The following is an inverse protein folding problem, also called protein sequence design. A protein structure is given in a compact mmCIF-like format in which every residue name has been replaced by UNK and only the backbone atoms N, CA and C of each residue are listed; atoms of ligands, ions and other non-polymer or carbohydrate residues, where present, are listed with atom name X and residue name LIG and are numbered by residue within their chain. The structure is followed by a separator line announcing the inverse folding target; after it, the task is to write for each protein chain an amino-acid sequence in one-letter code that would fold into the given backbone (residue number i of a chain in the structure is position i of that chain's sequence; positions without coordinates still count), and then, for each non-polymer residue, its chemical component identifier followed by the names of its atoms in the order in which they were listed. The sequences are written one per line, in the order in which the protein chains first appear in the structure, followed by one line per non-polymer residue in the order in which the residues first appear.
data_IF_034792000316
#
_entry.id   IF_034792000316
#
_cell.length_a   1.000
_cell.length_b   1.000
_cell.length_c   1.000
_cell.angle_alpha   90.00
_cell.angle_beta   90.00
_cell.angle_gamma   90.00
#
_symmetry.space_group_name_H-M   'P 1'
#
loop_
_entity.id
_entity.type
_entity.pdbx_description
1 polymer ?
#
# COMPACT_ATOMS: atom_id res chain seq x y z
N UNK A 1 -14.67 -58.56 -1.22
CA UNK A 1 -15.19 -57.45 -1.08
C UNK A 1 -14.27 -56.56 -0.01
N UNK A 2 -13.99 -57.35 0.79
CA UNK A 2 -12.70 -56.63 1.98
C UNK A 2 -11.98 -55.75 1.24
N UNK A 3 -11.25 -56.77 0.06
CA UNK A 3 -9.71 -56.46 -0.18
C UNK A 3 -10.18 -54.40 -0.84
N UNK A 4 -11.48 -54.29 -1.41
CA UNK A 4 -11.74 -53.21 -2.10
C UNK A 4 -11.70 -52.07 -1.05
N UNK A 5 -12.71 -52.58 -0.09
CA UNK A 5 -13.07 -51.57 1.05
C UNK A 5 -11.80 -51.60 2.03
N UNK A 6 -10.58 -51.90 2.00
CA UNK A 6 -9.08 -51.66 2.81
C UNK A 6 -8.61 -50.76 2.01
N UNK A 7 -8.90 -50.97 0.60
CA UNK A 7 -8.23 -50.10 -0.67
C UNK A 7 -8.62 -48.84 -0.25
N UNK A 8 -10.17 -48.93 -0.16
CA UNK A 8 -10.83 -47.23 -0.08
C UNK A 8 -10.11 -46.60 1.25
N UNK A 9 -10.23 -46.93 2.31
CA UNK A 9 -9.57 -46.89 3.74
C UNK A 9 -8.30 -46.22 3.84
N UNK A 10 -7.62 -47.01 3.36
CA UNK A 10 -6.26 -46.39 2.65
C UNK A 10 -5.99 -44.69 2.33
N UNK A 11 -6.66 -44.94 0.83
CA UNK A 11 -7.06 -43.50 0.34
C UNK A 11 -7.30 -42.82 1.01
N UNK A 12 -8.68 -42.95 1.67
CA UNK A 12 -9.18 -41.84 2.56
C UNK A 12 -8.43 -41.43 3.70
N UNK A 13 -7.47 -42.29 4.19
CA UNK A 13 -6.80 -41.98 5.19
C UNK A 13 -5.47 -41.04 5.04
N UNK A 14 -5.16 -41.33 3.35
CA UNK A 14 -3.53 -40.84 2.72
C UNK A 14 -4.14 -39.29 2.15
N UNK A 15 -5.49 -39.19 2.16
CA UNK A 15 -6.07 -37.96 1.49
C UNK A 15 -6.29 -37.25 2.80
N UNK A 16 -7.33 -37.58 3.57
CA UNK A 16 -7.00 -36.35 4.99
C UNK A 16 -5.90 -36.29 6.13
N UNK A 17 -4.89 -37.36 5.96
CA UNK A 17 -3.87 -36.56 6.39
C UNK A 17 -2.45 -35.88 5.38
N UNK A 18 -3.17 -35.73 4.05
CA UNK A 18 -2.51 -34.50 3.12
C UNK A 18 -3.16 -33.31 3.24
N UNK A 19 -4.43 -33.46 3.48
CA UNK A 19 -5.12 -32.05 3.67
C UNK A 19 -5.01 -31.42 5.46
N UNK A 20 -4.68 -32.19 6.12
CA UNK A 20 -4.23 -31.62 6.97
C UNK A 20 -2.78 -31.42 7.19
N UNK A 21 -2.03 -31.88 6.73
CA UNK A 21 -0.82 -31.08 6.38
C UNK A 21 -0.64 -29.77 5.78
N UNK A 22 -1.52 -30.10 4.62
CA UNK A 22 -1.60 -28.79 3.99
C UNK A 22 -1.92 -27.61 4.42
N UNK A 23 -3.31 -27.71 5.51
CA UNK A 23 -3.98 -26.33 6.33
C UNK A 23 -3.14 -26.09 7.39
N UNK A 24 -1.98 -27.51 8.27
CA UNK A 24 -1.14 -27.03 8.71
C UNK A 24 0.16 -25.84 8.31
N UNK A 25 0.36 -25.62 7.66
CA UNK A 25 1.52 -24.76 7.17
C UNK A 25 0.72 -23.53 7.09
N UNK A 26 -0.25 -23.30 7.07
CA UNK A 26 -0.57 -21.87 6.70
C UNK A 26 -0.90 -21.53 8.01
N UNK A 27 -1.84 -22.19 9.59
CA UNK A 27 -1.57 -22.02 10.77
C UNK A 27 0.23 -21.98 11.42
N UNK A 28 0.78 -22.46 11.03
CA UNK A 28 2.27 -22.32 11.38
C UNK A 28 2.90 -20.62 10.20
N UNK A 29 3.15 -20.68 9.49
CA UNK A 29 3.50 -19.49 8.48
C UNK A 29 2.37 -17.70 9.87
N UNK A 30 1.33 -18.33 10.02
CA UNK A 30 0.86 -17.05 10.97
C UNK A 30 0.98 -17.24 12.58
N UNK A 31 1.54 -18.09 12.70
CA UNK A 31 2.34 -18.04 14.35
C UNK A 31 3.30 -17.61 14.24
N UNK A 32 3.49 -17.93 12.95
CA UNK A 32 5.68 -17.11 13.12
C UNK A 32 5.52 -15.99 12.94
N UNK A 33 4.40 -14.94 12.64
CA UNK A 33 4.20 -13.66 12.53
C UNK A 33 4.66 -13.29 11.07
N UNK A 34 4.74 -14.37 9.61
CA UNK A 34 5.05 -14.23 8.87
C UNK A 34 4.23 -14.01 7.71
N UNK A 35 3.91 -12.39 7.36
CA UNK A 35 2.76 -11.86 7.27
C UNK A 35 2.64 -13.29 5.81
N UNK A 36 1.55 -12.79 4.80
CA UNK A 36 1.17 -13.96 4.03
C UNK A 36 1.69 -12.67 2.59
N UNK A 37 2.87 -13.50 1.83
CA UNK A 37 3.41 -12.64 0.66
C UNK A 37 2.04 -12.36 -0.25
N UNK A 38 0.86 -12.59 -0.16
CA UNK A 38 -0.01 -12.17 -1.26
C UNK A 38 -0.97 -11.28 -0.56
N UNK A 39 -1.66 -11.27 1.02
CA UNK A 39 -1.77 -10.12 1.81
C UNK A 39 -1.12 -8.82 1.97
N UNK A 40 0.07 -9.34 2.01
CA UNK A 40 1.03 -7.75 1.90
C UNK A 40 1.04 -7.40 0.49
N UNK A 41 1.18 -7.97 -0.31
CA UNK A 41 0.68 -7.66 -2.00
C UNK A 41 -0.67 -6.82 -2.32
N UNK A 42 -1.52 -7.62 -1.49
CA UNK A 42 -3.02 -6.93 -1.68
C UNK A 42 -3.21 -5.64 -0.67
N UNK A 43 -2.31 -5.68 0.36
CA UNK A 43 -2.33 -4.32 1.38
C UNK A 43 -1.90 -3.26 0.27
N UNK A 44 -0.93 -3.62 0.15
CA UNK A 44 0.33 -2.69 -0.77
C UNK A 44 -0.62 -1.91 -1.99
N UNK A 45 -1.60 -2.91 -2.42
CA UNK A 45 -1.95 -2.55 -3.95
C UNK A 45 -3.12 -1.43 -3.40
N UNK A 46 -3.91 -2.14 -2.18
CA UNK A 46 -4.79 -1.13 -1.42
C UNK A 46 -4.29 0.11 -1.67
N UNK A 47 -3.03 0.34 -1.07
CA UNK A 47 -2.05 1.48 -0.16
C UNK A 47 -1.86 2.40 -1.64
N UNK A 48 -1.79 1.91 -2.59
CA UNK A 48 -1.62 2.32 -4.01
C UNK A 48 -2.74 2.95 -4.66
N UNK A 49 -3.35 2.57 -4.38
CA UNK A 49 -5.14 2.89 -5.19
C UNK A 49 -5.62 4.10 -4.25
N UNK A 50 -5.85 3.72 -2.84
CA UNK A 50 -5.84 5.10 -1.89
C UNK A 50 -5.17 6.53 -2.08
N UNK A 51 -4.14 6.15 -2.38
CA UNK A 51 -2.92 7.25 -2.40
C UNK A 51 -3.12 7.79 -4.28
N UNK A 52 -3.25 6.99 -5.02
CA UNK A 52 -3.67 7.22 -6.12
C UNK A 52 -5.07 8.41 -6.21
N UNK A 53 -6.26 7.95 -5.26
CA UNK A 53 -7.62 8.49 -5.46
C UNK A 53 -7.18 10.07 -4.73
N UNK A 54 -6.42 9.91 -3.55
CA UNK A 54 -6.12 11.29 -2.56
C UNK A 54 -5.46 11.96 -3.26
N UNK A 55 -4.44 11.71 -4.70
CA UNK A 55 -3.37 12.50 -5.23
C UNK A 55 -4.43 13.07 -6.31
N UNK A 56 -5.62 12.34 -7.31
CA UNK A 56 -6.36 12.81 -8.12
C UNK A 56 -7.05 14.19 -7.02
N UNK A 57 -7.60 13.88 -6.05
CA UNK A 57 -8.72 14.66 -5.38
C UNK A 57 -7.95 15.85 -4.91
N UNK A 58 -6.80 16.08 -4.88
CA UNK A 58 -5.79 17.10 -4.39
C UNK A 58 -5.20 17.75 -5.41
N UNK A 59 -6.26 17.62 -7.29
CA UNK A 59 -5.21 18.27 -8.77
C UNK A 59 -4.17 18.11 -8.61
N UNK A 60 -3.51 17.72 -8.25
CA UNK A 60 -2.41 16.72 -8.66
C UNK A 60 -2.06 15.59 -10.02
N UNK A 61 -0.88 16.21 -10.31
CA UNK A 61 -0.66 15.41 -11.95
C UNK A 61 -0.17 14.06 -10.99
N UNK A 62 -0.25 13.03 -11.85
CA UNK A 62 0.06 11.48 -11.83
C UNK A 62 1.51 11.63 -11.52
N UNK A 63 2.35 12.53 -12.42
CA UNK A 63 4.07 12.34 -12.24
C UNK A 63 4.52 12.82 -10.84
N UNK A 64 3.49 13.64 -10.55
CA UNK A 64 4.23 14.03 -8.93
C UNK A 64 4.00 12.96 -7.51
N UNK A 65 2.77 12.40 -8.35
CA UNK A 65 2.41 10.97 -7.07
C UNK A 65 3.12 10.08 -7.13
N UNK A 66 4.33 10.13 -8.38
CA UNK A 66 4.91 9.11 -8.25
C UNK A 66 6.45 9.57 -7.84
N UNK A 67 6.28 10.51 -7.69
CA UNK A 67 8.04 11.19 -7.19
C UNK A 67 7.39 11.38 -5.42
N UNK A 68 6.25 11.69 -4.68
CA UNK A 68 6.15 11.78 -3.86
C UNK A 68 6.34 10.29 -3.07
N UNK A 69 5.55 9.70 -3.87
CA UNK A 69 4.77 8.19 -3.32
C UNK A 69 6.34 6.51 -3.69
N UNK A 70 7.25 6.93 -4.03
CA UNK A 70 7.57 6.46 -4.59
C UNK A 70 8.41 4.96 -4.49
N UNK A 71 7.96 4.25 -3.03
CA UNK A 71 7.84 3.51 -2.58
C UNK A 71 6.50 2.39 -2.61
N UNK A 72 5.27 2.96 -3.44
CA UNK A 72 4.62 2.49 -3.38
C UNK A 72 4.34 2.20 -5.25
N UNK A 73 3.81 0.98 -5.39
CA UNK A 73 4.01 0.38 -6.84
C UNK A 73 2.87 1.43 -7.99
N UNK A 74 3.65 1.62 -8.75
CA UNK A 74 3.24 2.83 -9.89
C UNK A 74 1.38 2.63 -10.44
N UNK A 75 1.37 1.17 -10.74
CA UNK A 75 0.06 0.48 -11.31
C UNK A 75 -1.22 0.74 -10.47
N UNK A 76 -1.55 0.25 -9.12
CA UNK A 76 -2.26 1.10 -8.48
C UNK A 76 -2.38 2.56 -8.07
N UNK A 77 -1.18 3.13 -7.95
CA UNK A 77 -1.50 4.72 -7.63
C UNK A 77 -2.38 4.47 -9.03
N UNK A 78 -1.90 4.56 -10.10
CA UNK A 78 -2.47 4.96 -11.57
C UNK A 78 -4.01 4.36 -11.70
N UNK A 79 -4.29 3.27 -11.34
CA UNK A 79 -5.94 2.55 -11.46
C UNK A 79 -6.98 3.78 -9.99
N UNK A 80 -6.44 3.79 -8.80
CA UNK A 80 -7.27 4.77 -7.92
C UNK A 80 -7.35 6.34 -8.63
N UNK A 81 -5.98 6.78 -9.10
CA UNK A 81 -5.90 8.34 -9.65
C UNK A 81 -6.99 8.21 -10.80
N UNK A 82 -6.89 6.90 -11.49
CA UNK A 82 -8.43 7.41 -12.99
C UNK A 82 -9.39 6.98 -11.86
N UNK A 83 -10.02 6.28 -11.04
CA UNK A 83 -11.19 5.62 -10.55
C UNK A 83 -11.97 6.98 -9.58
N UNK A 84 -10.66 7.59 -8.92
CA UNK A 84 -11.33 9.06 -8.67
C UNK A 84 -11.40 9.77 -9.61
N UNK A 85 -10.79 10.15 -10.81
CA UNK A 85 -10.67 10.90 -11.51
C UNK A 85 -12.55 10.95 -12.48
N UNK A 86 -12.42 9.30 -12.61
CA UNK A 86 -13.89 9.14 -13.29
C UNK A 86 -15.11 9.95 -12.28
N UNK A 87 -15.04 9.28 -10.84
CA UNK A 87 -16.09 9.75 -10.20
C UNK A 87 -15.90 11.20 -9.74
N UNK A 88 -14.76 12.20 -9.85
CA UNK A 88 -14.83 13.39 -9.48
C UNK A 88 -15.75 14.16 -10.85
N UNK A 89 -15.62 13.67 -12.20
CA UNK A 89 -15.95 14.03 -13.47
C UNK A 89 -17.75 14.26 -13.42
N UNK A 90 -17.84 12.44 -12.58
CA UNK A 90 -19.51 12.33 -12.46
C UNK A 90 -20.24 12.90 -11.56
N UNK A 91 -19.33 13.28 -10.91
CA UNK A 91 -20.64 14.11 -9.40
C UNK A 91 -19.65 15.34 -9.18
N UNK A 92 -19.40 15.87 -10.45
CA UNK A 92 -18.93 17.32 -10.44
C UNK A 92 -18.51 17.85 -9.09
N UNK A 93 -17.06 17.08 -8.23
CA UNK A 93 -16.63 17.37 -7.20
C UNK A 93 -15.25 18.21 -7.75
N UNK A 94 -15.19 19.50 -6.67
CA UNK A 94 -13.68 19.79 -7.20
C UNK A 94 -12.82 19.33 -6.25
N UNK A 95 -11.36 19.92 -6.88
CA UNK A 95 -10.44 19.31 -6.17
C UNK A 95 -10.12 20.22 -4.86
N UNK A 96 -9.74 19.50 -3.60
CA UNK A 96 -9.14 19.98 -2.35
C UNK A 96 -7.93 20.05 -2.27
N UNK A 97 -7.21 21.64 -2.43
CA UNK A 97 -5.77 22.09 -2.55
C UNK A 97 -5.02 21.33 -1.26
N UNK A 98 -3.89 20.43 -1.56
CA UNK A 98 -3.32 19.82 -0.25
C UNK A 98 -2.72 20.95 0.52
N UNK A 99 -3.11 21.39 1.63
CA UNK A 99 -2.53 22.03 3.47
C UNK A 99 -1.74 21.53 3.51
N UNK A 100 -0.79 20.49 3.64
CA UNK A 100 0.22 19.79 3.85
C UNK A 100 1.26 19.45 3.23
N UNK A 101 2.60 19.99 3.54
CA UNK A 101 3.78 19.78 2.53
C UNK A 101 3.85 18.68 1.87
N UNK A 102 4.04 17.67 0.88
CA UNK A 102 4.38 16.44 0.75
C UNK A 102 5.20 15.44 1.45
N UNK A 103 4.67 14.52 2.70
CA UNK A 103 5.00 13.94 3.15
C UNK A 103 6.61 13.58 2.92
N UNK A 104 7.80 13.30 3.37
CA UNK A 104 9.02 12.68 2.98
C UNK A 104 9.19 11.40 2.83
N UNK A 105 9.81 10.60 1.99
CA UNK A 105 10.17 9.04 1.90
C UNK A 105 10.17 8.54 3.00
N UNK A 106 9.90 7.16 2.87
CA UNK A 106 9.83 6.40 4.49
C UNK A 106 11.63 6.11 3.91
N UNK A 107 12.49 6.48 4.85
CA UNK A 107 13.88 6.46 4.81
C UNK A 107 14.62 7.64 4.98
N UNK A 108 13.97 8.61 4.19
CA UNK A 108 15.07 9.83 4.02
C UNK A 108 14.58 11.08 5.61
N UNK A 109 15.89 10.52 5.88
CA UNK A 109 16.02 11.24 6.97
C UNK A 109 16.76 12.77 6.83
N UNK A 110 15.57 13.94 6.89
CA UNK A 110 16.25 15.18 6.51
C UNK A 110 17.18 15.56 7.16
N UNK A 111 18.59 16.59 6.61
CA UNK A 111 19.40 16.66 7.13
C UNK A 111 18.91 18.33 6.95
N UNK A 112 18.67 18.22 8.66
CA UNK A 112 18.14 20.06 9.08
C UNK A 112 19.15 20.84 8.57
N UNK A 113 19.49 21.31 8.09
CA UNK A 113 20.59 22.66 8.14
C UNK A 113 20.63 22.93 9.21
N UNK A 114 21.73 23.78 9.66
CA UNK A 114 21.63 24.48 11.10
C UNK A 114 21.41 26.09 11.09
N UNK A 115 20.48 26.57 11.97
CA UNK A 115 19.93 27.71 11.65
C UNK A 115 20.89 28.44 11.55
N UNK A 116 21.10 29.52 10.41
CA UNK A 116 22.03 30.46 10.19
C UNK A 116 21.51 31.87 10.74
N UNK A 117 21.89 31.74 12.02
CA UNK A 117 22.02 32.96 12.66
C UNK A 117 22.64 34.25 11.83
N UNK A 118 21.25 35.18 11.50
CA UNK A 118 21.80 36.46 10.94
C UNK A 118 21.16 37.43 11.81
N UNK A 119 21.67 38.13 12.94
CA UNK A 119 21.38 39.24 13.42
C UNK A 119 22.07 40.56 12.24
N UNK A 120 21.32 41.34 12.37
CA UNK A 120 21.88 42.83 12.02
C UNK A 120 22.14 43.13 10.83
N UNK A 121 21.52 43.96 10.00
CA UNK A 121 21.46 45.62 10.04
C UNK A 121 20.11 46.35 9.45
N UNK A 122 20.47 47.62 10.47
CA UNK A 122 19.24 48.19 10.36
C UNK A 122 18.77 49.55 9.63
N UNK A 123 17.85 50.09 9.80
CA UNK A 123 17.53 51.90 9.89
C UNK A 123 16.86 51.76 8.03
N UNK A 124 16.10 52.19 7.52
CA UNK A 124 15.31 53.68 7.45
C UNK A 124 14.13 53.77 7.51
N UNK A 125 13.26 54.60 8.21
CA UNK A 125 11.89 54.78 8.01
C UNK A 125 11.96 56.50 6.66
N UNK A 126 10.28 56.06 6.23
CA UNK A 126 9.32 57.59 6.70
C UNK A 126 7.90 56.80 6.10
#
# INVERSE_FOLDING_TARGET
MAAKLGSALRLFVSAAALLLLLSGCDMIQQQLGLEDPNEKAARTDAEGRAVGGGCRQSGRAIEDCYTIYSWLPKSPIYEGWRDMDAYMRENKIETIEPQLPPAPAPGTRRKIPPPKSSAANATSGK
#
